data_IF_347864234339
#
_entry.id   IF_347864234339
#
_cell.length_a   1.000
_cell.length_b   1.000
_cell.length_c   1.000
_cell.angle_alpha   90.00
_cell.angle_beta   90.00
_cell.angle_gamma   90.00
#
_symmetry.space_group_name_H-M   'P 1'
#
loop_
_entity.id
_entity.type
_entity.pdbx_description
1 polymer ?
#
# COMPACT_ATOMS: atom_id res chain seq x y z
N UNK A 1 -1.96 5.71 -13.58
CA UNK A 1 -0.91 5.58 -14.42
C UNK A 1 -1.48 4.87 -15.36
N UNK A 2 -2.17 5.34 -16.58
CA UNK A 2 -2.66 4.30 -17.59
C UNK A 2 -1.45 4.21 -18.68
N UNK A 3 -0.71 4.72 -18.99
CA UNK A 3 -0.03 4.26 -20.13
C UNK A 3 1.26 3.61 -20.10
N UNK A 4 1.86 3.47 -18.64
CA UNK A 4 2.81 2.71 -17.94
C UNK A 4 2.89 1.42 -19.01
N UNK A 5 4.34 0.49 -19.04
CA UNK A 5 4.33 -0.20 -19.62
C UNK A 5 5.46 -1.22 -18.32
N UNK A 6 5.76 -0.45 -17.08
CA UNK A 6 6.37 -0.71 -16.30
C UNK A 6 5.95 -1.45 -15.21
N UNK A 7 6.32 -2.30 -14.20
CA UNK A 7 5.90 -2.51 -13.23
C UNK A 7 5.41 -0.96 -11.96
N UNK A 8 4.23 -1.27 -11.40
CA UNK A 8 3.71 -0.57 -10.50
C UNK A 8 3.38 -0.68 -9.23
N UNK A 9 4.13 -0.19 -8.31
CA UNK A 9 4.18 -0.39 -6.94
C UNK A 9 3.18 0.32 -5.95
N UNK A 10 2.03 0.17 -5.17
CA UNK A 10 1.61 1.36 -4.47
C UNK A 10 2.39 0.69 -2.84
N UNK A 11 2.10 2.10 -2.16
CA UNK A 11 2.56 1.65 -0.89
C UNK A 11 1.58 2.78 -0.27
N UNK A 12 0.61 2.58 0.56
CA UNK A 12 -0.15 3.11 1.08
C UNK A 12 0.23 3.40 2.28
N UNK A 13 -0.25 5.03 2.79
CA UNK A 13 -0.50 6.08 4.01
C UNK A 13 -1.69 6.40 4.39
N UNK A 14 -2.59 5.94 4.73
CA UNK A 14 -3.89 6.41 5.70
C UNK A 14 -4.40 6.07 7.02
N UNK A 15 -5.27 6.41 7.18
CA UNK A 15 -5.97 6.41 8.38
C UNK A 15 -6.87 4.93 8.36
N UNK A 16 -6.45 4.36 9.63
CA UNK A 16 -7.07 2.71 9.83
C UNK A 16 -8.21 2.72 8.99
N UNK A 17 -9.74 3.49 9.51
CA UNK A 17 -10.64 2.82 9.08
C UNK A 17 -10.70 3.76 7.20
N UNK A 18 -9.85 4.40 6.83
CA UNK A 18 -9.37 4.23 5.07
C UNK A 18 -9.26 3.01 5.08
N UNK A 19 -8.31 2.60 5.37
CA UNK A 19 -7.66 1.39 5.09
C UNK A 19 -8.30 0.41 5.15
N UNK A 20 -9.69 0.20 6.08
CA UNK A 20 -10.39 -1.41 6.47
C UNK A 20 -12.15 -0.93 5.53
N UNK A 21 -11.81 0.44 4.82
CA UNK A 21 -12.82 0.70 3.83
C UNK A 21 -13.29 -0.58 2.65
N UNK A 22 -14.28 -1.43 2.75
CA UNK A 22 -14.92 -2.28 1.85
C UNK A 22 -14.87 -2.30 0.55
N UNK A 23 -14.80 -0.76 0.34
CA UNK A 23 -15.14 -0.20 -0.86
C UNK A 23 -13.24 -0.14 -1.21
N UNK A 24 -12.36 0.19 -0.29
CA UNK A 24 -10.83 -0.17 -1.11
C UNK A 24 -10.50 -1.13 -0.66
N UNK A 25 -10.71 -2.40 0.61
CA UNK A 25 -10.16 -4.00 0.16
C UNK A 25 -10.64 -4.71 -1.23
N UNK A 26 -12.02 -4.35 -1.85
CA UNK A 26 -12.37 -4.59 -2.74
C UNK A 26 -11.47 -3.93 -4.51
N UNK A 27 -11.07 -2.82 -4.12
CA UNK A 27 -10.13 -2.48 -4.93
C UNK A 27 -8.57 -2.75 -5.27
N UNK A 28 -8.33 -2.80 -4.01
CA UNK A 28 -6.92 -3.53 -3.86
C UNK A 28 -6.64 -4.55 -3.81
N UNK A 29 -7.50 -5.50 -3.96
CA UNK A 29 -7.73 -6.99 -4.47
C UNK A 29 -7.72 -7.28 -6.13
N UNK A 30 -8.54 -6.57 -6.36
CA UNK A 30 -8.82 -6.01 -8.03
C UNK A 30 -7.52 -5.80 -8.64
N UNK A 31 -6.88 -4.49 -8.11
CA UNK A 31 -5.72 -3.83 -8.39
C UNK A 31 -4.33 -5.37 -8.03
N UNK A 32 -4.31 -5.93 -7.15
CA UNK A 32 -3.22 -7.34 -7.18
C UNK A 32 -3.47 -8.36 -8.06
N UNK A 33 -4.81 -8.80 -8.25
CA UNK A 33 -5.22 -9.58 -8.91
C UNK A 33 -4.95 -9.01 -10.61
N UNK A 34 -5.03 -7.65 -10.52
CA UNK A 34 -4.31 -6.99 -12.18
C UNK A 34 -2.24 -7.36 -12.36
N UNK A 35 -1.99 -7.67 -11.10
CA UNK A 35 -0.40 -8.17 -10.75
C UNK A 35 0.31 -6.59 -10.21
N UNK A 36 -0.95 -5.82 -10.12
CA UNK A 36 0.00 -4.25 -9.06
C UNK A 36 0.23 -5.21 -8.16
N UNK A 37 1.74 -3.97 -7.63
CA UNK A 37 1.89 -4.91 -6.09
C UNK A 37 1.84 -3.65 -5.17
N UNK A 38 2.01 -4.69 -3.72
CA UNK A 38 1.27 -3.21 -2.95
C UNK A 38 2.31 -3.91 -1.53
N UNK A 39 3.06 -2.29 -1.32
CA UNK A 39 4.02 -2.59 -0.25
C UNK A 39 3.30 -2.15 0.96
N UNK A 40 2.91 -3.01 1.91
CA UNK A 40 2.47 -2.31 3.50
C UNK A 40 0.76 -2.42 2.83
N UNK A 41 0.05 -1.53 3.63
CA UNK A 41 0.16 -0.76 5.08
C UNK A 41 0.82 -2.22 6.12
N UNK A 42 1.53 -1.13 6.90
CA UNK A 42 1.89 -1.77 8.68
C UNK A 42 0.67 -1.17 9.72
N UNK A 43 0.70 -1.71 10.97
CA UNK A 43 0.29 -1.40 12.00
C UNK A 43 1.17 -0.62 12.40
N UNK A 44 0.95 0.44 13.08
CA UNK A 44 1.38 1.33 13.46
C UNK A 44 1.12 2.75 14.41
N UNK A 45 1.70 3.74 15.04
CA UNK A 45 0.89 5.25 15.13
C UNK A 45 0.38 5.80 14.47
N UNK A 46 -0.31 6.30 14.14
CA UNK A 46 -0.77 6.66 13.42
C UNK A 46 -1.50 8.64 13.43
N UNK A 47 -1.16 9.13 12.39
CA UNK A 47 -1.25 10.78 12.56
C UNK A 47 -2.18 11.36 13.64
N UNK A 48 -3.44 10.57 13.60
CA UNK A 48 -4.38 10.91 14.83
C UNK A 48 -4.31 10.17 16.14
N UNK A 49 -2.90 9.77 16.55
CA UNK A 49 -2.14 9.38 17.66
C UNK A 49 -3.18 8.09 17.95
N UNK A 50 -3.71 7.39 17.02
CA UNK A 50 -4.14 6.20 17.09
C UNK A 50 -3.21 5.43 17.20
N UNK A 51 -3.27 3.58 17.40
CA UNK A 51 -2.69 2.50 16.94
C UNK A 51 -3.78 1.82 15.72
N UNK A 52 -3.27 1.24 14.55
CA UNK A 52 -3.87 0.79 13.29
C UNK A 52 -3.08 0.56 12.37
N UNK A 53 -3.99 0.10 11.40
CA UNK A 53 -3.45 -0.45 10.27
C UNK A 53 -3.31 0.50 8.91
N UNK A 54 -2.52 0.93 8.61
CA UNK A 54 -2.11 2.36 7.51
C UNK A 54 -1.26 3.28 7.59
N UNK A 55 -0.30 2.98 8.67
CA UNK A 55 1.02 3.03 8.81
C UNK A 55 1.73 3.23 7.29
N UNK A 56 1.86 3.79 6.31
CA UNK A 56 3.48 3.33 5.44
C UNK A 56 4.35 2.75 5.89
N UNK A 57 4.55 1.25 5.41
CA UNK A 57 6.11 0.89 5.24
C UNK A 57 7.38 1.86 5.47
N UNK A 58 8.53 1.57 6.07
CA UNK A 58 9.63 2.39 6.03
C UNK A 58 10.31 2.55 4.78
N UNK A 59 11.20 3.73 4.88
CA UNK A 59 11.28 3.58 3.09
C UNK A 59 12.66 2.37 2.88
N UNK A 60 12.93 1.92 3.34
CA UNK A 60 14.08 1.07 3.63
C UNK A 60 13.66 -0.58 2.85
N UNK A 61 12.21 -0.23 3.48
CA UNK A 61 11.56 -1.74 3.00
C UNK A 61 10.97 -1.13 1.83
N UNK A 62 10.35 -0.12 1.49
CA UNK A 62 9.68 0.28 -0.08
C UNK A 62 11.29 -0.21 -0.30
N UNK A 63 12.56 0.56 -0.51
CA UNK A 63 13.59 0.55 -1.56
C UNK A 63 14.04 -1.07 -1.65
N UNK A 64 13.60 -1.78 -0.93
CA UNK A 64 14.26 -3.28 -1.03
C UNK A 64 13.30 -3.97 -1.17
N UNK A 65 11.73 -3.45 -1.38
CA UNK A 65 10.82 -4.51 -2.30
C UNK A 65 10.71 -3.90 -3.94
N UNK A 66 10.87 -2.87 -3.98
CA UNK A 66 11.12 -2.05 -5.18
C UNK A 66 12.08 -2.57 -6.16
N UNK A 67 13.34 -3.21 -5.32
CA UNK A 67 14.56 -3.60 -6.02
C UNK A 67 14.53 -4.96 -6.58
N UNK A 68 13.05 -6.06 -5.80
CA UNK A 68 13.09 -6.60 -6.50
C UNK A 68 11.76 -6.94 -7.65
N UNK A 69 11.78 -5.85 -8.08
CA UNK A 69 11.24 -5.50 -9.02
C UNK A 69 11.53 -4.92 -10.72
N UNK A 70 12.34 -5.30 -10.17
CA UNK A 70 13.51 -4.60 -11.26
C UNK A 70 14.12 -5.60 -12.19
#
# INVERSE_FOLDING_TARGET
MLATRKPVAFVPAMNAGMWQNPILQKRVKELKDLGYKFIGPTKGRLACRKEGVGRMVEVETVIAELSRLI
#
